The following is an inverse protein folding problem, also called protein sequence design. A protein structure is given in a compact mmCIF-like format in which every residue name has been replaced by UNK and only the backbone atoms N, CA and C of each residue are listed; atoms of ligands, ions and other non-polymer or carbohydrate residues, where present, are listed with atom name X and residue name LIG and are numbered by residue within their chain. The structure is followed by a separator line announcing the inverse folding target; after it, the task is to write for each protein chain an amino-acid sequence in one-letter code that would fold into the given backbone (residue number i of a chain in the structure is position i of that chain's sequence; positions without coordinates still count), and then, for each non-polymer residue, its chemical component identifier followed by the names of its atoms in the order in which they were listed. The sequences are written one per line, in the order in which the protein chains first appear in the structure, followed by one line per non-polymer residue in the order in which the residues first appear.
data_IF_693398429003
#
_entry.id   IF_693398429003
#
_cell.length_a   1.000
_cell.length_b   1.000
_cell.length_c   1.000
_cell.angle_alpha   90.00
_cell.angle_beta   90.00
_cell.angle_gamma   90.00
#
_symmetry.space_group_name_H-M   'P 1'
#
loop_
_entity.id
_entity.type
_entity.pdbx_description
1 polymer ?
#
# COMPACT_ATOMS: atom_id res chain seq x y z
N UNK A 1 -48.79 -10.31 -3.57
CA UNK A 1 -49.46 -9.69 -2.37
C UNK A 1 -48.03 -9.15 -1.47
N UNK A 2 -47.98 -7.51 -2.19
CA UNK A 2 -48.56 -6.51 -1.92
C UNK A 2 -47.98 -5.49 -2.81
N UNK A 3 -49.24 -5.19 -3.33
CA UNK A 3 -48.77 -3.29 -5.37
C UNK A 3 -48.11 -2.52 -4.32
N UNK A 4 -47.27 -1.80 -4.74
CA UNK A 4 -47.87 -0.13 -4.63
C UNK A 4 -47.85 1.05 -5.91
N UNK A 5 -49.16 1.07 -5.87
CA UNK A 5 -49.38 1.72 -7.10
C UNK A 5 -48.75 3.30 -7.43
N UNK A 6 -48.74 3.64 -8.46
CA UNK A 6 -48.76 5.24 -8.80
C UNK A 6 -49.56 6.71 -8.49
N UNK A 7 -49.08 7.74 -8.04
CA UNK A 7 -50.18 8.98 -8.03
C UNK A 7 -49.55 10.04 -8.97
N UNK A 8 -50.12 9.82 -9.94
CA UNK A 8 -49.99 11.53 -10.72
C UNK A 8 -50.78 12.47 -10.77
N UNK A 9 -50.37 13.65 -10.65
CA UNK A 9 -51.32 14.76 -10.44
C UNK A 9 -49.97 15.71 -11.05
N UNK A 10 -49.71 16.56 -12.67
CA UNK A 10 -51.08 17.26 -13.36
C UNK A 10 -50.85 18.59 -13.16
N UNK A 11 -49.97 19.35 -14.41
CA UNK A 11 -49.82 20.41 -14.72
C UNK A 11 -51.18 21.39 -15.20
N UNK A 12 -51.34 23.09 -15.13
CA UNK A 12 -50.58 23.43 -16.43
C UNK A 12 -50.38 24.95 -16.25
N UNK A 13 -49.59 25.33 -17.26
CA UNK A 13 -49.33 26.84 -17.87
C UNK A 13 -49.08 27.93 -17.37
N UNK A 14 -47.33 28.60 -18.10
CA UNK A 14 -47.54 29.35 -18.62
C UNK A 14 -48.23 31.14 -18.77
N UNK A 15 -47.34 32.48 -18.32
CA UNK A 15 -47.60 33.22 -18.92
C UNK A 15 -46.15 34.14 -19.04
N UNK A 16 -46.27 34.61 -20.42
CA UNK A 16 -45.07 35.68 -21.11
C UNK A 16 -44.84 36.62 -20.71
N UNK A 17 -43.90 37.69 -20.50
CA UNK A 17 -43.52 39.10 -20.83
C UNK A 17 -41.94 39.17 -21.32
N UNK A 18 -41.16 39.14 -22.57
CA UNK A 18 -41.03 40.45 -23.19
C UNK A 18 -40.29 41.19 -22.50
N UNK A 19 -38.53 40.98 -22.65
CA UNK A 19 -38.30 42.75 -22.57
C UNK A 19 -36.81 42.49 -22.99
N UNK A 20 -36.84 42.85 -24.62
CA UNK A 20 -35.33 43.00 -25.18
C UNK A 20 -34.86 44.56 -24.95
N UNK A 21 -33.23 44.19 -24.67
CA UNK A 21 -32.41 45.36 -25.40
C UNK A 21 -31.43 44.45 -25.23
N UNK A 22 -31.00 44.81 -26.68
CA UNK A 22 -29.27 44.46 -26.85
C UNK A 22 -28.02 45.11 -25.63
N UNK A 23 -27.30 44.43 -26.31
CA UNK A 23 -26.01 43.43 -26.87
C UNK A 23 -24.60 43.67 -26.44
N UNK A 24 -23.30 42.30 -26.86
CA UNK A 24 -22.68 42.33 -26.81
C UNK A 24 -22.13 40.93 -27.55
N UNK A 25 -21.86 40.52 -28.80
CA UNK A 25 -21.74 39.41 -29.10
C UNK A 25 -19.87 39.17 -28.95
N UNK A 26 -19.52 37.75 -28.04
CA UNK A 26 -18.46 37.25 -28.18
C UNK A 26 -18.55 35.70 -27.96
N UNK A 27 -18.37 35.46 -29.50
CA UNK A 27 -18.76 33.88 -29.95
C UNK A 27 -17.60 33.06 -29.45
N UNK A 28 -17.22 32.49 -28.87
CA UNK A 28 -16.49 31.25 -29.17
C UNK A 28 -16.76 29.92 -28.52
N UNK A 29 -17.71 29.05 -28.97
CA UNK A 29 -17.50 27.34 -29.44
C UNK A 29 -17.19 26.73 -28.01
N UNK A 30 -18.57 26.20 -27.46
CA UNK A 30 -18.94 24.92 -26.99
C UNK A 30 -17.96 23.74 -27.45
N UNK A 31 -17.03 23.26 -27.33
CA UNK A 31 -16.44 22.24 -27.58
C UNK A 31 -16.14 21.22 -26.46
N UNK A 32 -16.90 19.94 -26.49
CA UNK A 32 -17.05 18.76 -25.46
C UNK A 32 -15.89 18.56 -25.14
N UNK A 33 -16.44 18.64 -23.55
CA UNK A 33 -15.07 18.19 -22.43
C UNK A 33 -15.32 16.48 -22.34
N UNK A 34 -14.57 15.53 -23.31
CA UNK A 34 -14.50 14.39 -23.51
C UNK A 34 -13.23 13.92 -22.40
N UNK A 35 -13.69 13.67 -21.66
CA UNK A 35 -12.94 13.08 -20.13
C UNK A 35 -12.00 12.40 -20.92
N UNK A 36 -10.81 12.50 -21.75
CA UNK A 36 -9.81 11.20 -21.31
C UNK A 36 -8.07 12.18 -21.23
N UNK A 37 -8.30 12.09 -19.98
CA UNK A 37 -7.05 12.52 -19.51
C UNK A 37 -5.92 11.26 -19.37
N UNK A 38 -4.94 10.78 -20.90
CA UNK A 38 -4.08 10.01 -20.63
C UNK A 38 -3.45 10.42 -19.13
N UNK A 39 -4.21 9.31 -18.52
CA UNK A 39 -2.51 9.75 -17.54
C UNK A 39 -1.35 8.38 -17.85
N UNK A 40 -0.46 8.76 -18.51
CA UNK A 40 0.77 8.41 -18.68
C UNK A 40 1.49 8.74 -17.81
N UNK A 41 1.49 8.17 -16.56
CA UNK A 41 2.01 8.03 -15.27
C UNK A 41 3.88 8.16 -15.73
N UNK A 42 4.38 8.86 -16.25
CA UNK A 42 5.89 8.71 -16.77
C UNK A 42 6.56 7.98 -15.68
N UNK A 43 6.83 6.72 -16.20
CA UNK A 43 7.45 5.56 -15.80
C UNK A 43 9.35 6.24 -15.56
N UNK A 44 9.08 6.82 -14.26
CA UNK A 44 10.59 7.25 -13.84
C UNK A 44 11.52 6.11 -14.00
N UNK A 45 12.00 5.75 -14.72
CA UNK A 45 13.44 4.49 -14.93
C UNK A 45 14.27 4.77 -13.44
N UNK A 46 13.70 5.42 -12.53
CA UNK A 46 14.82 5.67 -11.28
C UNK A 46 14.25 4.54 -10.79
N UNK A 47 14.41 3.38 -10.01
CA UNK A 47 14.54 2.98 -8.78
C UNK A 47 13.13 2.88 -8.12
N UNK A 48 11.87 2.29 -8.73
CA UNK A 48 10.89 2.20 -8.30
C UNK A 48 10.33 0.94 -7.09
N UNK A 49 9.91 1.01 -6.30
CA UNK A 49 9.45 0.29 -5.57
C UNK A 49 8.30 -0.89 -6.10
N UNK A 50 9.32 -1.54 -6.52
CA UNK A 50 8.01 -2.85 -7.17
C UNK A 50 6.33 -3.81 -6.29
N UNK A 51 7.11 -3.17 -5.17
CA UNK A 51 5.97 -3.84 -4.14
C UNK A 51 5.81 -3.23 -2.92
N UNK A 52 4.43 -2.56 -2.80
CA UNK A 52 3.93 -1.63 -1.32
C UNK A 52 2.79 -2.71 -0.69
N UNK A 53 3.41 -2.75 0.89
CA UNK A 53 2.35 -3.51 1.66
C UNK A 53 1.95 -2.20 2.61
N UNK A 54 0.79 -2.26 3.58
CA UNK A 54 0.36 -1.52 4.26
C UNK A 54 -0.42 -2.86 5.73
N UNK A 55 0.51 -1.99 6.55
CA UNK A 55 0.43 -2.71 8.10
C UNK A 55 -1.45 -2.56 8.56
N UNK A 56 -2.44 -3.52 8.56
CA UNK A 56 -3.89 -3.51 8.02
C UNK A 56 -4.08 -3.65 9.67
N UNK A 57 -3.63 -4.16 10.37
CA UNK A 57 -3.55 -4.16 12.04
C UNK A 57 -2.32 -4.81 12.69
N UNK A 58 -1.94 -4.51 13.99
CA UNK A 58 -1.41 -5.04 14.98
C UNK A 58 -1.64 -5.59 16.03
N UNK A 59 -0.81 -6.85 16.37
CA UNK A 59 -0.83 -7.02 18.03
C UNK A 59 0.36 -7.00 18.23
N UNK A 60 0.54 -6.42 19.57
CA UNK A 60 1.91 -5.80 20.34
C UNK A 60 2.37 -6.42 21.60
N UNK A 61 3.02 -7.49 21.83
CA UNK A 61 3.61 -7.06 23.23
C UNK A 61 4.93 -6.66 24.03
N UNK A 62 5.29 -6.16 24.97
CA UNK A 62 6.17 -5.85 25.40
C UNK A 62 7.18 -6.31 26.63
N UNK A 63 7.69 -7.14 25.87
CA UNK A 63 8.37 -8.80 27.30
C UNK A 63 9.94 -8.32 27.49
N UNK A 64 9.99 -8.49 28.53
CA UNK A 64 11.97 -8.33 28.84
C UNK A 64 12.76 -9.76 28.15
N UNK A 65 13.49 -8.91 27.79
CA UNK A 65 14.17 -9.73 27.05
C UNK A 65 15.22 -11.16 28.18
N UNK A 66 15.05 -12.31 28.01
CA UNK A 66 15.48 -13.22 28.73
C UNK A 66 17.20 -13.42 28.82
N UNK A 67 17.81 -13.05 27.66
CA UNK A 67 18.79 -12.68 27.49
C UNK A 67 19.92 -11.81 27.87
N UNK A 68 19.46 -10.36 27.81
CA UNK A 68 19.44 -9.18 28.68
C UNK A 68 19.03 -8.24 29.52
N UNK A 69 19.23 -8.41 30.65
CA UNK A 69 18.67 -7.53 31.58
C UNK A 69 18.62 -6.01 31.32
N UNK A 70 17.46 -5.33 31.31
CA UNK A 70 16.81 -3.92 31.28
C UNK A 70 16.24 -3.83 29.80
N UNK A 71 16.46 -5.19 28.91
CA UNK A 71 16.46 -4.77 27.52
C UNK A 71 15.16 -5.27 27.83
N UNK A 72 13.80 -4.43 26.82
CA UNK A 72 12.13 -4.77 26.50
C UNK A 72 12.15 -5.44 25.19
N UNK A 73 11.71 -5.97 24.92
CA UNK A 73 11.53 -6.69 23.19
C UNK A 73 10.17 -6.23 22.95
N UNK A 74 9.93 -5.54 21.77
CA UNK A 74 8.50 -5.27 21.51
C UNK A 74 8.68 -6.20 20.42
N UNK A 75 7.61 -7.56 20.83
CA UNK A 75 6.93 -8.55 19.82
C UNK A 75 5.77 -7.88 19.08
N UNK A 76 6.14 -8.22 17.89
CA UNK A 76 4.39 -7.45 16.91
C UNK A 76 4.31 -9.12 15.93
N UNK A 77 2.85 -9.10 15.93
CA UNK A 77 2.00 -9.68 14.49
C UNK A 77 1.40 -8.92 14.14
N UNK A 78 1.33 -8.42 12.35
CA UNK A 78 0.83 -8.28 11.59
C UNK A 78 0.58 -8.80 10.49
N UNK A 79 -0.99 -8.53 9.99
CA UNK A 79 -1.16 -8.77 8.61
C UNK A 79 -1.19 -7.73 7.74
N UNK A 80 -0.64 -7.93 7.12
CA UNK A 80 -0.67 -6.68 5.89
C UNK A 80 -1.00 -7.15 4.42
N UNK A 81 -1.51 -6.31 3.62
CA UNK A 81 -1.96 -6.01 2.36
C UNK A 81 -1.51 -4.87 1.81
N UNK A 82 -1.14 -5.49 0.11
CA UNK A 82 -0.93 -4.29 -0.67
C UNK A 82 -0.50 -4.95 -2.19
N UNK A 83 0.29 -4.51 -2.67
CA UNK A 83 0.49 -4.03 -4.46
C UNK A 83 1.83 -4.47 -4.70
N UNK A 84 1.81 -5.66 -5.58
CA UNK A 84 3.02 -5.86 -6.68
C UNK A 84 2.93 -5.37 -7.84
N UNK A 85 3.44 -4.20 -8.35
CA UNK A 85 3.76 -3.92 -9.87
C UNK A 85 4.14 -5.00 -11.05
N UNK A 86 3.11 -5.44 -11.83
CA UNK A 86 3.68 -6.66 -12.99
C UNK A 86 5.13 -6.32 -13.40
N UNK A 87 5.82 -7.62 -13.40
CA UNK A 87 6.96 -7.32 -13.90
C UNK A 87 8.35 -7.36 -12.41
N UNK A 88 7.51 -7.42 -11.65
CA UNK A 88 8.63 -7.43 -10.21
C UNK A 88 8.50 -9.13 -9.88
N UNK A 89 9.26 -9.21 -9.52
CA UNK A 89 9.50 -10.73 -8.69
C UNK A 89 8.57 -11.51 -7.98
N UNK A 90 7.65 -10.85 -7.27
CA UNK A 90 5.79 -11.10 -6.90
C UNK A 90 5.12 -10.88 -7.36
N UNK A 91 5.10 -10.34 -8.68
CA UNK A 91 4.23 -10.40 -9.82
C UNK A 91 4.47 -10.35 -11.33
N UNK A 92 5.35 -11.32 -11.88
CA UNK A 92 5.98 -12.04 -13.00
C UNK A 92 5.15 -11.69 -14.11
N UNK A 93 5.68 -11.14 -15.33
CA UNK A 93 4.40 -11.00 -16.43
C UNK A 93 3.97 -12.23 -16.91
N UNK A 94 4.61 -13.48 -16.70
CA UNK A 94 3.78 -14.31 -16.92
C UNK A 94 2.24 -14.59 -16.17
N UNK A 95 2.22 -14.04 -15.23
CA UNK A 95 0.77 -14.56 -14.80
C UNK A 95 -0.49 -13.20 -15.67
N UNK A 96 0.23 -12.78 -16.51
CA UNK A 96 -0.76 -12.22 -17.67
C UNK A 96 -1.45 -12.99 -18.73
N UNK A 97 -0.67 -14.25 -18.60
CA UNK A 97 -1.27 -14.76 -18.97
C UNK A 97 -3.42 -15.45 -18.76
N UNK A 98 -3.10 -15.48 -17.42
CA UNK A 98 -4.19 -15.41 -16.55
C UNK A 98 -4.80 -14.34 -16.43
N UNK A 99 -4.40 -12.97 -16.57
CA UNK A 99 -5.29 -11.58 -16.26
C UNK A 99 -4.51 -10.68 -17.42
N UNK A 100 -4.78 -10.64 -18.60
CA UNK A 100 -4.11 -9.71 -19.59
C UNK A 100 -4.08 -8.35 -19.38
N UNK A 101 -5.01 -8.22 -18.44
CA UNK A 101 -5.27 -6.40 -18.31
C UNK A 101 -4.81 -6.27 -16.97
N UNK A 102 -4.05 -7.29 -15.93
CA UNK A 102 -3.92 -6.89 -15.05
C UNK A 102 -2.45 -6.02 -14.71
N UNK A 103 -2.74 -4.77 -14.17
CA UNK A 103 -0.95 -3.85 -13.78
C UNK A 103 -0.88 -3.87 -12.32
N UNK A 104 -1.30 -4.77 -11.48
CA UNK A 104 -0.28 -4.70 -10.27
C UNK A 104 -1.18 -6.84 -9.85
N UNK A 105 -0.32 -7.28 -9.05
CA UNK A 105 -1.15 -8.18 -8.62
C UNK A 105 -1.07 -7.84 -6.87
N UNK A 106 -1.89 -8.38 -6.48
CA UNK A 106 -2.32 -8.23 -4.93
C UNK A 106 -1.39 -8.74 -3.95
N UNK A 107 -1.00 -8.70 -3.10
CA UNK A 107 0.33 -9.34 -2.07
C UNK A 107 -0.32 -8.93 -0.66
N UNK A 108 -0.84 -10.26 -0.23
CA UNK A 108 -1.49 -10.45 1.32
C UNK A 108 0.03 -11.19 2.02
N UNK A 109 0.32 -10.49 3.46
CA UNK A 109 1.34 -11.45 4.16
C UNK A 109 0.60 -11.38 5.63
N UNK A 110 1.29 -12.09 6.40
CA UNK A 110 1.13 -11.82 8.12
C UNK A 110 2.84 -12.38 8.36
N UNK A 111 3.30 -10.80 9.03
CA UNK A 111 4.60 -11.01 9.43
C UNK A 111 4.35 -10.45 10.76
N UNK A 112 5.82 -11.22 11.50
CA UNK A 112 6.15 -11.20 13.00
C UNK A 112 7.65 -10.65 13.01
N UNK A 113 7.68 -9.45 14.28
CA UNK A 113 8.84 -9.00 14.59
C UNK A 113 9.37 -9.28 16.24
N UNK A 114 10.77 -8.87 16.52
CA UNK A 114 11.22 -8.93 18.27
C UNK A 114 12.11 -7.87 17.98
N UNK A 115 11.44 -6.66 18.52
CA UNK A 115 11.97 -5.48 18.13
C UNK A 115 13.07 -4.88 19.39
N UNK A 116 14.41 -4.84 20.02
CA UNK A 116 15.02 -3.96 21.13
C UNK A 116 14.21 -3.06 21.34
N UNK A 117 13.40 -2.28 22.26
CA UNK A 117 13.16 -0.91 22.75
C UNK A 117 14.65 -0.23 22.73
N UNK A 118 15.82 -0.65 22.95
CA UNK A 118 17.40 0.24 23.27
C UNK A 118 17.58 0.43 22.02
N UNK A 119 17.53 -0.68 20.85
CA UNK A 119 18.00 0.03 20.20
C UNK A 119 17.41 -0.11 18.53
N UNK A 120 16.41 0.12 18.58
CA UNK A 120 14.95 -0.03 17.53
C UNK A 120 15.16 -1.00 16.61
N UNK A 121 16.28 -2.26 16.90
CA UNK A 121 16.37 -3.52 15.95
C UNK A 121 16.36 -4.99 16.37
N UNK A 122 15.75 -5.59 15.34
CA UNK A 122 15.48 -7.15 15.59
C UNK A 122 14.87 -7.75 14.65
N UNK A 123 15.19 -9.19 14.38
CA UNK A 123 14.77 -9.86 13.52
C UNK A 123 13.10 -9.75 12.59
N UNK A 124 12.80 -10.35 11.91
CA UNK A 124 11.39 -9.98 11.21
C UNK A 124 11.31 -11.56 10.53
N UNK A 125 10.02 -11.90 10.53
CA UNK A 125 9.80 -12.92 9.49
C UNK A 125 8.10 -13.50 8.93
N UNK A 126 7.61 -14.49 7.89
CA UNK A 126 6.15 -14.28 7.64
C UNK A 126 5.89 -14.70 7.13
N UNK A 127 5.21 -15.19 6.29
CA UNK A 127 4.31 -16.22 5.54
C UNK A 127 3.76 -14.87 4.08
N UNK A 128 3.83 -14.92 3.21
CA UNK A 128 2.86 -14.15 2.04
C UNK A 128 2.50 -15.08 1.09
N UNK A 129 1.31 -14.45 0.08
CA UNK A 129 0.79 -14.77 -0.40
C UNK A 129 0.54 -13.82 -1.61
N UNK A 130 0.84 -14.17 -3.09
CA UNK A 130 0.36 -13.01 -4.23
C UNK A 130 -0.81 -13.91 -4.74
N UNK A 131 -1.60 -12.93 -4.71
CA UNK A 131 -3.11 -13.09 -5.18
C UNK A 131 -3.90 -12.87 -6.45
N UNK A 132 -4.50 -13.25 -7.69
CA UNK A 132 -5.47 -12.14 -8.49
C UNK A 132 -6.47 -12.73 -8.29
N UNK A 133 -7.39 -11.92 -9.36
CA UNK A 133 -8.79 -12.39 -9.13
C UNK A 133 -9.41 -13.17 -9.17
N UNK A 134 -9.76 -14.16 -8.80
CA UNK A 134 -10.33 -15.62 -8.93
C UNK A 134 -11.66 -15.70 -10.17
N UNK A 135 -11.63 -16.14 -11.06
CA UNK A 135 -12.45 -16.62 -12.30
C UNK A 135 -14.40 -16.68 -11.53
N UNK A 136 -14.81 -15.29 -12.22
CA UNK A 136 -16.25 -14.83 -11.41
C UNK A 136 -16.23 -14.05 -10.24
N UNK A 137 -15.30 -13.04 -9.66
CA UNK A 137 -15.17 -12.39 -9.25
C UNK A 137 -15.28 -11.04 -9.59
N UNK A 138 -16.54 -10.15 -9.37
CA UNK A 138 -16.33 -8.82 -10.19
C UNK A 138 -15.06 -8.10 -9.63
N UNK A 139 -15.21 -7.03 -10.63
CA UNK A 139 -13.94 -6.16 -10.37
C UNK A 139 -13.42 -5.41 -9.20
N UNK A 140 -14.53 -5.10 -8.39
CA UNK A 140 -14.48 -4.97 -6.90
C UNK A 140 -14.37 -5.76 -5.60
N UNK A 141 -14.11 -7.14 -6.54
CA UNK A 141 -14.02 -7.83 -5.05
C UNK A 141 -12.28 -8.01 -4.96
N UNK A 142 -12.14 -7.83 -3.70
CA UNK A 142 -10.76 -8.03 -3.32
C UNK A 142 -10.14 -9.61 -3.96
N UNK A 143 -9.19 -9.45 -4.66
CA UNK A 143 -8.32 -10.92 -4.99
C UNK A 143 -8.25 -11.91 -4.26
N UNK A 144 -8.12 -12.94 -4.36
CA UNK A 144 -8.40 -13.96 -3.28
C UNK A 144 -7.86 -15.26 -3.78
N UNK A 145 -7.40 -15.33 -5.15
CA UNK A 145 -6.67 -16.45 -6.03
C UNK A 145 -5.37 -16.58 -6.18
N UNK A 146 -4.75 -17.79 -4.96
CA UNK A 146 -3.32 -17.77 -4.50
C UNK A 146 -2.56 -18.11 -6.34
N UNK A 147 -1.23 -17.10 -6.23
CA UNK A 147 -0.16 -17.34 -7.56
C UNK A 147 0.93 -17.79 -7.37
N UNK A 148 1.28 -17.03 -5.87
CA UNK A 148 2.73 -17.62 -5.62
C UNK A 148 2.17 -17.93 -3.82
N UNK A 149 3.09 -18.54 -3.64
CA UNK A 149 3.41 -18.46 -2.02
C UNK A 149 4.50 -18.86 -1.16
N UNK A 150 4.55 -18.36 -0.31
CA UNK A 150 6.17 -18.62 0.69
C UNK A 150 6.18 -17.91 2.24
N UNK A 151 7.76 -17.72 2.28
CA UNK A 151 7.85 -17.16 3.50
C UNK A 151 8.59 -15.79 3.31
N UNK A 152 9.03 -15.31 4.15
CA UNK A 152 10.28 -14.06 4.58
C UNK A 152 10.72 -13.79 5.59
N UNK A 153 12.13 -13.68 5.43
CA UNK A 153 12.84 -14.02 6.84
C UNK A 153 13.77 -12.54 6.62
N UNK A 154 14.42 -11.62 7.65
CA UNK A 154 15.58 -10.69 7.73
C UNK A 154 15.22 -9.82 9.40
N UNK A 155 16.29 -8.26 8.94
CA UNK A 155 15.95 -8.11 10.29
C UNK A 155 15.62 -6.52 9.76
N UNK A 156 14.96 -5.60 10.61
CA UNK A 156 14.40 -4.34 10.76
C UNK A 156 15.16 -3.65 11.91
N UNK A 157 15.49 -2.02 11.34
CA UNK A 157 15.94 -1.00 11.95
C UNK A 157 14.99 -0.24 12.31
N UNK A 158 14.40 0.09 13.10
CA UNK A 158 13.50 1.07 13.55
C UNK A 158 14.47 1.98 14.41
N UNK A 159 15.63 1.77 14.46
CA UNK A 159 16.72 3.08 15.24
C UNK A 159 16.51 4.78 15.38
N UNK A 160 15.97 5.11 13.86
CA UNK A 160 15.43 6.52 13.61
C UNK A 160 14.16 6.86 14.15
N UNK A 161 13.44 6.08 13.94
CA UNK A 161 12.22 5.97 15.02
C UNK A 161 12.08 5.93 17.27
N UNK A 162 12.87 5.21 16.92
CA UNK A 162 13.03 4.79 18.65
C UNK A 162 13.68 5.26 19.27
N UNK A 163 15.11 6.14 18.86
CA UNK A 163 16.38 6.62 19.37
C UNK A 163 15.76 8.48 18.81
N UNK A 164 15.64 8.58 17.60
CA UNK A 164 15.53 10.13 16.87
C UNK A 164 13.99 10.00 16.99
N UNK A 165 13.50 9.74 16.98
CA UNK A 165 11.85 10.11 16.97
C UNK A 165 11.79 10.16 15.37
N UNK A 166 12.36 9.72 14.48
CA UNK A 166 12.04 10.17 13.01
C UNK A 166 10.79 8.63 12.39
N UNK A 167 9.93 9.30 11.75
CA UNK A 167 8.79 7.76 11.50
C UNK A 167 9.18 7.40 10.06
N UNK A 168 10.17 6.85 10.09
CA UNK A 168 10.78 5.89 9.45
C UNK A 168 11.48 4.66 9.75
N UNK A 169 11.86 3.43 9.15
CA UNK A 169 12.72 2.30 9.53
C UNK A 169 13.40 1.60 7.76
N UNK A 170 13.91 0.75 8.53
CA UNK A 170 14.50 0.11 7.09
C UNK A 170 14.65 -1.48 7.18
N UNK A 171 14.08 -2.57 6.58
CA UNK A 171 14.32 -3.86 6.67
C UNK A 171 15.24 -4.23 5.38
N UNK A 172 15.94 -5.49 5.99
CA UNK A 172 16.82 -5.87 4.55
C UNK A 172 16.40 -7.70 5.05
N UNK A 173 16.11 -8.57 3.91
CA UNK A 173 15.85 -10.33 4.29
C UNK A 173 15.98 -10.34 2.83
N UNK A 174 15.85 -11.72 2.92
CA UNK A 174 14.69 -12.31 1.49
C UNK A 174 13.41 -13.06 1.75
N UNK A 175 12.52 -13.37 0.54
CA UNK A 175 12.06 -14.07 0.04
C UNK A 175 11.65 -15.11 -0.17
N UNK A 176 11.30 -16.40 0.13
CA UNK A 176 11.26 -17.52 -0.17
C UNK A 176 9.97 -18.39 -0.80
N UNK A 177 9.90 -17.86 -2.00
CA UNK A 177 9.04 -18.94 -2.72
C UNK A 177 9.20 -20.29 -2.63
N UNK A 178 8.20 -21.28 -2.09
CA UNK A 178 7.92 -22.36 -2.18
C UNK A 178 6.90 -22.90 -3.34
N UNK A 179 5.88 -21.93 -3.82
CA UNK A 179 4.42 -22.36 -4.63
C UNK A 179 4.76 -21.36 -5.40
N UNK A 180 4.15 -21.96 -6.50
CA UNK A 180 3.87 -21.10 -7.92
C UNK A 180 2.51 -21.87 -8.98
N UNK A 181 1.69 -21.15 -9.33
CA UNK A 181 0.43 -21.74 -9.72
C UNK A 181 0.99 -22.07 -11.54
N UNK A 182 0.73 -23.09 -11.68
CA UNK A 182 1.29 -24.00 -13.14
C UNK A 182 0.27 -22.80 -14.51
N UNK A 183 0.85 -22.82 -15.09
CA UNK A 183 0.53 -21.57 -16.05
C UNK A 183 -0.37 -22.73 -17.04
N UNK A 184 -0.35 -23.39 -17.19
CA UNK A 184 -1.17 -24.86 -17.77
C UNK A 184 -2.33 -25.30 -17.36
N UNK A 185 -2.38 -25.38 -15.48
CA UNK A 185 -3.70 -25.80 -14.75
C UNK A 185 -4.31 -24.80 -14.04
N UNK A 186 -3.39 -23.71 -13.86
CA UNK A 186 -3.69 -22.16 -13.27
C UNK A 186 -3.54 -22.74 -11.25
N UNK A 187 -3.38 -24.21 -11.22
CA UNK A 187 -3.14 -24.54 -9.15
C UNK A 187 -2.17 -24.46 -9.25
N UNK A 188 -2.13 -23.69 -7.73
CA UNK A 188 -1.04 -23.46 -7.16
C UNK A 188 -0.22 -24.71 -6.82
N UNK A 189 0.97 -24.90 -7.36
CA UNK A 189 1.85 -26.39 -7.19
C UNK A 189 3.23 -26.05 -6.12
N UNK A 190 3.80 -26.82 -5.48
CA UNK A 190 5.38 -26.82 -5.29
C UNK A 190 6.25 -26.52 -6.08
N UNK A 191 7.30 -26.03 -5.89
CA UNK A 191 8.52 -25.84 -6.70
C UNK A 191 9.10 -27.14 -6.30
N UNK A 192 10.02 -27.65 -7.47
CA UNK A 192 11.22 -28.51 -7.11
C UNK A 192 12.16 -27.98 -6.20
N UNK A 193 12.41 -26.48 -6.45
CA UNK A 193 13.40 -25.61 -5.58
C UNK A 193 12.91 -24.61 -5.52
N UNK A 194 12.76 -24.28 -4.01
CA UNK A 194 12.23 -22.75 -3.35
C UNK A 194 13.41 -22.06 -4.49
N UNK A 195 12.62 -20.57 -4.46
CA UNK A 195 13.20 -19.75 -5.21
C UNK A 195 13.48 -18.32 -4.11
N UNK A 196 14.51 -17.90 -3.73
CA UNK A 196 15.21 -17.05 -2.50
C UNK A 196 15.44 -15.92 -3.55
N UNK A 197 14.50 -14.71 -2.78
CA UNK A 197 14.82 -13.49 -3.65
C UNK A 197 15.00 -12.27 -2.00
N UNK A 198 16.26 -11.90 -2.59
CA UNK A 198 16.77 -10.82 -1.79
C UNK A 198 15.96 -9.40 -1.85
N UNK A 199 15.75 -8.70 -0.77
CA UNK A 199 14.90 -7.49 -0.98
C UNK A 199 15.45 -6.46 -0.13
N UNK A 200 15.14 -5.23 0.12
CA UNK A 200 15.05 -4.37 0.85
C UNK A 200 13.91 -4.01 1.21
N UNK A 201 13.72 -2.51 2.25
CA UNK A 201 12.38 -2.13 1.87
C UNK A 201 12.46 -0.60 3.12
N UNK A 202 11.18 -0.22 2.60
CA UNK A 202 11.64 1.07 3.92
C UNK A 202 9.83 1.45 4.50
N UNK A 203 9.97 1.25 6.12
CA UNK A 203 9.13 1.35 6.57
C UNK A 203 8.51 3.11 7.04
N UNK A 204 7.35 3.84 6.21
CA UNK A 204 7.10 4.85 6.43
C UNK A 204 5.95 4.66 7.71
N UNK A 205 6.01 5.06 8.82
CA UNK A 205 5.16 5.16 9.70
C UNK A 205 4.14 6.66 10.01
N UNK A 206 3.05 6.49 9.50
CA UNK A 206 1.99 8.02 9.61
C UNK A 206 2.12 8.43 10.54
N UNK A 207 2.21 9.90 10.55
CA UNK A 207 1.98 10.73 12.12
C UNK A 207 0.94 11.79 11.68
N UNK A 208 0.24 12.91 12.60
CA UNK A 208 -0.03 13.29 12.32
C UNK A 208 0.60 14.85 12.84
N UNK A 209 0.41 16.51 12.31
CA UNK A 209 0.56 17.33 12.12
C UNK A 209 -0.50 18.65 13.36
N UNK A 210 0.40 19.37 13.75
CA UNK A 210 -1.06 20.57 14.03
C UNK A 210 -0.71 22.01 13.63
N UNK A 211 -1.64 22.51 13.67
CA UNK A 211 -2.18 23.96 12.95
C UNK A 211 -0.50 24.60 13.36
N UNK A 212 0.26 24.29 13.83
CA UNK A 212 1.49 24.64 14.45
C UNK A 212 2.78 23.74 12.99
N UNK A 213 2.02 22.82 12.49
CA UNK A 213 3.41 21.79 12.17
C UNK A 213 4.21 21.01 13.41
N UNK A 214 3.62 20.98 14.43
CA UNK A 214 4.27 19.68 15.82
C UNK A 214 3.32 18.64 15.35
N UNK A 215 4.39 17.81 15.70
CA UNK A 215 3.27 16.18 16.15
C UNK A 215 2.64 16.32 16.84
N UNK A 216 1.05 15.66 16.33
CA UNK A 216 -0.26 15.29 16.82
C UNK A 216 -0.22 14.24 17.16
N UNK A 217 -1.18 14.12 18.34
CA UNK A 217 -1.96 12.74 18.54
C UNK A 217 -2.64 12.43 17.00
N UNK A 218 -2.44 11.64 16.75
CA UNK A 218 -3.11 10.63 15.44
C UNK A 218 -4.89 10.02 15.92
N UNK A 219 -5.71 10.63 15.43
CA UNK A 219 -7.17 9.85 15.59
C UNK A 219 -7.33 10.41 14.25
N UNK A 220 -8.27 9.70 14.33
CA UNK A 220 -9.07 8.76 12.62
C UNK A 220 -9.66 9.97 12.15
N UNK A 221 -9.46 11.51 12.91
CA UNK A 221 -9.95 12.94 12.02
C UNK A 221 -9.39 13.47 11.40
N UNK A 222 -7.93 13.14 11.68
CA UNK A 222 -6.90 14.63 11.33
C UNK A 222 -6.63 13.46 10.39
N UNK A 223 -5.50 14.64 8.93
CA UNK A 223 -4.96 14.00 8.41
C UNK A 223 -3.57 13.53 8.76
N UNK A 224 -2.90 12.54 8.15
CA UNK A 224 -2.15 11.94 8.45
C UNK A 224 -0.76 11.88 7.57
N UNK A 225 0.49 11.79 7.81
CA UNK A 225 1.52 11.83 6.65
C UNK A 225 2.46 10.97 6.98
N UNK A 226 3.21 10.43 5.49
CA UNK A 226 4.08 9.72 5.63
C UNK A 226 5.70 11.08 5.07
N UNK A 227 6.57 10.49 5.66
CA UNK A 227 8.01 11.11 5.87
C UNK A 227 8.69 10.45 4.49
N UNK A 228 9.25 11.76 3.85
CA UNK A 228 9.71 11.19 2.47
C UNK A 228 11.34 10.73 2.66
N UNK A 229 12.33 9.99 1.37
CA UNK A 229 13.47 9.79 1.96
C UNK A 229 14.77 11.05 2.25
N UNK A 230 14.09 12.50 1.98
CA UNK A 230 15.07 13.58 2.29
C UNK A 230 14.72 14.31 3.29
N UNK A 231 13.92 13.24 4.34
CA UNK A 231 13.23 14.20 5.49
C UNK A 231 12.40 15.10 5.82
N UNK A 232 12.24 15.80 4.64
CA UNK A 232 11.38 17.03 4.71
C UNK A 232 10.43 17.31 3.93
N UNK A 233 9.93 16.08 2.69
CA UNK A 233 9.30 16.40 1.93
C UNK A 233 7.74 15.08 2.72
N UNK A 234 6.49 15.94 2.83
CA UNK A 234 5.70 15.14 3.66
C UNK A 234 4.59 14.59 2.60
N UNK A 235 4.37 13.51 2.04
CA UNK A 235 3.07 12.80 1.94
C UNK A 235 2.04 12.79 2.79
N UNK A 236 0.58 13.06 1.72
CA UNK A 236 -0.43 12.57 2.33
C UNK A 236 -0.83 11.23 2.52
N UNK A 237 -1.21 10.71 3.38
CA UNK A 237 -1.97 10.14 3.55
C UNK A 237 -3.32 9.37 3.04
N UNK A 238 -3.33 8.55 1.74
CA UNK A 238 -4.40 8.12 0.73
C UNK A 238 -5.23 7.35 1.96
N UNK A 239 -6.55 7.79 1.50
CA UNK A 239 -7.88 7.00 1.62
C UNK A 239 -7.84 5.61 1.46
N UNK A 240 -6.93 4.94 0.53
CA UNK A 240 -6.45 3.82 -0.11
C UNK A 240 -5.55 2.96 1.12
N UNK A 241 -5.28 3.99 1.85
CA UNK A 241 -3.83 3.58 2.95
C UNK A 241 -4.82 3.21 4.23
N UNK A 242 -6.00 3.90 4.49
CA UNK A 242 -6.55 4.00 5.34
C UNK A 242 -6.94 2.13 5.98
N UNK A 243 -7.04 1.77 7.17
CA UNK A 243 -7.50 0.74 8.00
C UNK A 243 -8.72 1.02 8.66
N UNK A 244 -9.60 0.79 8.15
CA UNK A 244 -10.81 1.08 8.64
C UNK A 244 -10.80 2.86 9.38
N UNK A 245 -10.25 3.60 8.93
CA UNK A 245 -10.38 5.15 9.59
C UNK A 245 -8.55 5.27 9.60
N UNK A 246 -8.01 4.25 10.11
CA UNK A 246 -6.60 4.26 10.76
C UNK A 246 -5.67 4.59 10.06
N UNK A 247 -4.63 5.50 9.52
CA UNK A 247 -3.43 5.62 8.94
C UNK A 247 -2.68 4.29 9.21
N UNK A 248 -2.27 3.40 7.93
CA UNK A 248 -1.23 2.45 8.39
C UNK A 248 -0.39 2.45 7.55
N UNK A 249 1.24 2.01 8.77
CA UNK A 249 2.13 2.42 8.51
C UNK A 249 2.30 1.38 6.61
N UNK A 250 3.19 2.33 5.83
CA UNK A 250 3.63 1.60 4.75
C UNK A 250 5.12 0.89 4.41
N UNK A 251 5.13 -0.24 3.82
CA UNK A 251 6.33 -0.84 3.57
C UNK A 251 6.57 -0.55 2.11
N UNK A 252 7.44 0.14 1.65
CA UNK A 252 8.08 -0.03 0.33
C UNK A 252 8.95 -0.76 0.24
N UNK A 253 8.80 -1.65 -1.18
CA UNK A 253 9.91 -2.86 -0.94
C UNK A 253 10.75 -3.22 -2.47
N UNK A 254 11.90 -3.24 -2.50
CA UNK A 254 12.61 -3.52 -3.93
C UNK A 254 13.16 -4.27 -3.63
N UNK A 255 13.37 -5.03 -4.72
CA UNK A 255 14.26 -6.35 -5.25
C UNK A 255 15.53 -6.11 -5.77
N UNK A 256 16.52 -6.48 -5.77
CA UNK A 256 17.90 -6.29 -6.57
C UNK A 256 18.83 -5.49 -5.48
N UNK A 257 19.92 -5.03 -6.34
CA UNK A 257 21.19 -4.25 -5.48
C UNK A 257 20.85 -2.99 -5.41
N UNK A 258 19.75 -2.31 -5.00
CA UNK A 258 19.53 -0.83 -4.64
C UNK A 258 19.87 -1.19 -2.93
N UNK A 259 20.94 0.19 -2.60
CA UNK A 259 20.85 0.34 -1.21
C UNK A 259 19.64 0.54 -0.63
N UNK A 260 19.54 0.13 0.76
CA UNK A 260 18.54 0.79 1.63
C UNK A 260 18.83 2.30 1.90
N UNK A 261 18.06 2.94 2.26
CA UNK A 261 17.91 4.42 2.48
C UNK A 261 18.78 4.67 4.05
N UNK A 262 18.48 3.29 5.02
CA UNK A 262 18.86 3.85 6.02
C UNK A 262 20.77 3.02 6.06
N UNK A 263 21.07 3.16 5.02
CA UNK A 263 22.89 2.79 4.91
C UNK A 263 22.90 4.27 4.73
N UNK A 264 22.47 5.13 4.46
CA UNK A 264 23.31 6.63 4.37
C UNK A 264 22.77 7.48 5.73
N UNK A 265 22.46 7.02 6.51
CA UNK A 265 22.14 7.85 8.35
C UNK A 265 23.42 7.14 8.94
N UNK A 266 24.52 5.88 8.67
CA UNK A 266 25.45 5.26 9.34
C UNK A 266 26.41 5.99 9.19
N UNK A 267 26.58 7.22 7.85
CA UNK A 267 27.78 7.48 7.16
C UNK A 267 28.05 9.14 7.82
N UNK A 268 27.15 9.42 8.86
CA UNK A 268 27.62 10.99 9.27
C UNK A 268 28.47 10.88 10.85
#
# INVERSE_FOLDING_TARGET
MIRHECSSKGDPDMVKQLGIVAGLAVSRMLADASYAGDREEQADSLGGTGVTLYEISERVTFDPDPSSAGVIRRNATSPLQGFAEVGTPLCPSELLISGPRMKSCTVIATGADSVSTVTGMGPVSGTFDVVINAPGNSSVHVPDLPVISGTFSGNVDLSLAVLYHVPLGCIEGNFTITQMADPATGMLGSLPQPVVLPFTGTFRMPFAIDTHARRARSDRQRAAFYLADDLETLSLVRPTELSVGFPTVRLEVTFGSTASICQISGRR
#
